data_IF_272544228728
#
_entry.id   IF_272544228728
#
_cell.length_a   1.000
_cell.length_b   1.000
_cell.length_c   1.000
_cell.angle_alpha   90.00
_cell.angle_beta   90.00
_cell.angle_gamma   90.00
#
_symmetry.space_group_name_H-M   'P 1'
#
loop_
_entity.id
_entity.type
_entity.pdbx_description
1 polymer ?
#
# COMPACT_ATOMS: atom_id res chain seq x y z
N UNK A 1 1.65 -19.45 19.97
CA UNK A 1 0.07 -20.23 20.76
C UNK A 1 -0.58 -19.25 21.86
N UNK A 2 -1.93 -19.15 21.04
CA UNK A 2 -2.72 -18.55 22.59
C UNK A 2 -3.12 -19.14 23.28
N UNK A 3 -3.87 -19.00 24.57
CA UNK A 3 -4.17 -20.22 25.70
C UNK A 3 -5.64 -21.01 25.19
N UNK A 4 -6.06 -19.96 25.13
CA UNK A 4 -7.10 -21.20 24.39
C UNK A 4 -7.08 -22.41 23.16
N UNK A 5 -6.13 -22.21 22.81
CA UNK A 5 -5.18 -23.00 21.86
C UNK A 5 -4.73 -24.48 22.45
N UNK A 6 -4.38 -23.72 23.61
CA UNK A 6 -3.98 -24.88 24.76
C UNK A 6 -5.21 -26.16 25.15
N UNK A 7 -6.35 -25.40 25.44
CA UNK A 7 -7.43 -26.44 26.23
C UNK A 7 -8.57 -26.47 25.32
N UNK A 8 -8.68 -26.20 23.44
CA UNK A 8 -9.53 -26.91 22.89
C UNK A 8 -8.87 -27.40 21.82
N UNK A 9 -9.70 -28.82 21.31
CA UNK A 9 -9.25 -29.47 20.78
C UNK A 9 -8.87 -29.10 19.07
N UNK A 10 -7.77 -28.89 18.27
CA UNK A 10 -7.42 -28.73 17.02
C UNK A 10 -8.51 -29.06 16.19
N UNK A 11 -10.05 -29.63 16.10
CA UNK A 11 -10.12 -29.27 14.97
C UNK A 11 -11.01 -28.43 15.56
N UNK A 12 -11.81 -27.81 17.02
CA UNK A 12 -12.57 -26.78 16.66
C UNK A 12 -12.17 -25.36 15.96
N UNK A 13 -11.07 -25.29 16.50
CA UNK A 13 -10.12 -23.94 15.44
C UNK A 13 -10.67 -23.64 14.04
N UNK A 14 -11.16 -23.57 13.53
CA UNK A 14 -11.11 -23.10 11.91
C UNK A 14 -10.13 -21.98 11.93
N UNK A 15 -9.82 -21.28 10.70
CA UNK A 15 -8.60 -20.26 10.43
C UNK A 15 -9.52 -19.14 11.11
N UNK A 16 -10.75 -19.13 10.85
CA UNK A 16 -11.19 -17.77 11.22
C UNK A 16 -11.55 -17.10 12.48
N UNK A 17 -11.67 -18.38 13.30
CA UNK A 17 -11.95 -18.03 15.05
C UNK A 17 -10.59 -17.57 15.74
N UNK A 18 -9.58 -18.58 15.09
CA UNK A 18 -8.00 -18.06 16.11
C UNK A 18 -8.07 -16.71 15.31
N UNK A 19 -7.96 -15.97 13.94
CA UNK A 19 -7.61 -14.52 13.21
C UNK A 19 -8.37 -13.62 14.16
N UNK A 20 -9.34 -13.89 14.95
CA UNK A 20 -9.79 -13.28 15.65
C UNK A 20 -9.46 -12.91 17.33
N UNK A 21 -9.05 -14.04 17.77
CA UNK A 21 -8.39 -13.81 18.87
C UNK A 21 -7.16 -13.12 18.66
N UNK A 22 -6.11 -13.09 17.88
CA UNK A 22 -4.46 -12.94 17.93
C UNK A 22 -4.64 -11.17 17.15
N UNK A 23 -5.93 -11.19 16.02
CA UNK A 23 -5.80 -10.18 15.52
C UNK A 23 -5.78 -8.76 16.55
N UNK A 24 -5.95 -8.56 18.12
CA UNK A 24 -5.71 -7.76 18.78
C UNK A 24 -4.49 -7.45 19.04
N UNK A 25 -3.74 -8.41 19.08
CA UNK A 25 -2.43 -9.01 19.48
C UNK A 25 -1.36 -8.19 18.37
N UNK A 26 -1.63 -8.58 17.48
CA UNK A 26 -0.72 -8.36 16.34
C UNK A 26 -1.27 -6.57 16.05
N UNK A 27 -2.32 -6.10 16.16
CA UNK A 27 -2.93 -4.86 16.15
C UNK A 27 -2.07 -4.03 17.29
N UNK A 28 -1.76 -4.36 18.30
CA UNK A 28 -1.04 -4.06 19.66
C UNK A 28 0.41 -3.66 18.69
N UNK A 29 0.67 -4.83 18.95
CA UNK A 29 2.41 -5.25 18.45
C UNK A 29 2.73 -4.19 17.22
N UNK A 30 1.96 -4.54 16.16
CA UNK A 30 2.82 -4.19 14.99
C UNK A 30 2.01 -2.88 14.36
N UNK A 31 1.03 -2.28 15.51
CA UNK A 31 0.52 -0.97 15.03
C UNK A 31 -0.53 -0.91 13.98
N UNK A 32 -1.41 0.28 13.70
CA UNK A 32 -2.19 0.83 12.72
C UNK A 32 -1.50 -0.12 11.50
N UNK A 33 -3.10 -1.07 10.94
CA UNK A 33 -3.22 -2.20 9.38
C UNK A 33 -2.57 -1.38 8.71
N UNK A 34 -2.64 -0.54 7.99
CA UNK A 34 -2.51 0.79 7.56
C UNK A 34 -0.83 0.45 6.77
N UNK A 35 -0.16 0.39 8.36
CA UNK A 35 0.97 0.97 7.43
C UNK A 35 1.87 -0.57 6.92
N UNK A 36 1.18 -1.72 7.12
CA UNK A 36 1.83 -3.12 7.01
C UNK A 36 0.75 -3.64 5.69
N UNK A 37 -0.16 -2.86 4.99
CA UNK A 37 -1.23 -3.35 3.91
C UNK A 37 -0.02 -3.17 2.73
N UNK A 38 -0.09 -3.97 1.99
CA UNK A 38 0.78 -3.85 0.77
C UNK A 38 0.05 -3.38 -0.32
N UNK A 39 -0.96 -2.67 0.04
CA UNK A 39 -2.33 -2.35 -1.36
C UNK A 39 -1.50 -0.90 -1.54
N UNK A 40 -1.07 -0.33 -0.24
CA UNK A 40 -0.53 1.14 -0.48
C UNK A 40 0.59 1.22 -1.52
N UNK A 41 1.56 -0.18 -1.46
CA UNK A 41 3.02 0.12 -2.49
C UNK A 41 2.14 -0.56 -3.72
N UNK A 42 1.29 -1.87 -4.01
CA UNK A 42 0.97 -1.67 -5.17
C UNK A 42 0.00 -0.78 -6.21
N UNK A 43 -0.68 0.01 -5.42
CA UNK A 43 -1.12 0.98 -5.86
C UNK A 43 -0.02 2.24 -6.42
N UNK A 44 0.70 2.58 -5.45
CA UNK A 44 1.77 3.06 -6.16
C UNK A 44 2.39 2.78 -7.18
N UNK A 45 2.97 1.46 -7.48
CA UNK A 45 3.99 0.78 -8.88
C UNK A 45 2.95 0.91 -9.74
N UNK A 46 1.69 0.65 -9.44
CA UNK A 46 0.63 0.71 -10.74
C UNK A 46 0.79 2.09 -11.40
N UNK A 47 0.93 3.10 -10.34
CA UNK A 47 0.77 4.41 -11.21
C UNK A 47 2.02 4.33 -11.69
N UNK A 48 3.02 3.70 -10.94
CA UNK A 48 4.49 4.24 -11.81
C UNK A 48 4.29 3.58 -13.02
N UNK A 49 3.32 2.10 -13.28
CA UNK A 49 3.73 1.31 -14.35
C UNK A 49 3.05 2.15 -15.32
N UNK A 50 1.96 3.11 -15.23
CA UNK A 50 1.35 3.35 -16.63
C UNK A 50 2.28 4.63 -16.91
N UNK A 51 3.64 5.57 -16.03
CA UNK A 51 4.14 6.63 -16.33
C UNK A 51 5.04 6.31 -17.34
N UNK A 52 5.06 4.94 -17.81
CA UNK A 52 6.15 4.14 -18.61
C UNK A 52 5.85 4.01 -19.76
N UNK A 53 6.21 4.98 -20.45
CA UNK A 53 6.00 5.20 -22.24
C UNK A 53 6.87 4.55 -23.05
N UNK A 54 8.63 4.56 -22.86
CA UNK A 54 9.53 4.08 -23.40
C UNK A 54 9.68 2.83 -22.76
N UNK A 55 9.70 1.30 -22.97
CA UNK A 55 9.87 0.57 -22.69
C UNK A 55 11.51 -0.16 -22.26
N UNK A 56 12.33 0.50 -23.42
CA UNK A 56 13.43 0.66 -23.44
C UNK A 56 14.85 1.48 -22.24
N UNK A 57 14.11 2.17 -21.64
CA UNK A 57 14.27 2.94 -20.56
C UNK A 57 13.37 3.39 -19.33
N UNK A 58 13.07 2.55 -18.93
CA UNK A 58 12.02 2.17 -17.72
C UNK A 58 12.14 3.38 -16.99
N UNK A 59 13.10 3.87 -16.40
CA UNK A 59 13.54 4.56 -15.14
C UNK A 59 13.36 6.05 -15.46
N UNK A 60 14.11 6.31 -17.01
CA UNK A 60 14.46 7.41 -17.04
C UNK A 60 12.86 7.87 -17.76
N UNK A 61 11.71 7.21 -18.47
CA UNK A 61 10.34 7.54 -18.74
C UNK A 61 9.29 7.93 -17.49
N UNK A 62 9.72 7.05 -16.24
CA UNK A 62 9.23 7.51 -14.89
C UNK A 62 9.64 8.74 -14.65
N UNK A 63 10.89 8.94 -14.83
CA UNK A 63 11.53 10.29 -14.17
C UNK A 63 11.33 11.54 -14.69
N UNK A 64 11.00 11.15 -16.26
CA UNK A 64 10.21 12.36 -17.34
C UNK A 64 8.61 12.70 -16.41
N UNK A 65 7.91 11.28 -17.04
CA UNK A 65 6.70 11.66 -16.72
C UNK A 65 6.47 12.16 -14.96
N UNK A 66 7.18 11.93 -14.13
CA UNK A 66 7.10 13.04 -12.39
C UNK A 66 7.73 14.18 -12.63
N UNK A 67 8.62 14.54 -13.48
CA UNK A 67 9.38 15.93 -13.80
C UNK A 67 7.98 16.77 -14.20
N UNK A 68 7.34 16.42 -15.13
CA UNK A 68 6.33 16.85 -16.10
C UNK A 68 5.06 17.23 -14.72
N UNK A 69 4.43 16.00 -14.38
CA UNK A 69 3.43 16.22 -13.31
C UNK A 69 3.79 17.73 -11.98
N UNK A 70 5.10 17.33 -11.80
CA UNK A 70 5.99 18.35 -10.83
C UNK A 70 5.78 19.77 -11.41
N UNK A 71 6.53 19.74 -12.25
CA UNK A 71 6.12 21.32 -13.23
C UNK A 71 4.66 22.16 -13.78
N UNK A 72 3.96 20.71 -13.83
CA UNK A 72 2.42 21.27 -13.64
C UNK A 72 2.29 21.49 -12.80
N UNK A 73 1.98 20.78 -11.58
CA UNK A 73 1.46 21.11 -10.42
C UNK A 73 1.97 23.10 -9.72
N UNK A 74 3.39 22.50 -9.66
CA UNK A 74 3.83 23.77 -9.24
C UNK A 74 3.45 25.15 -10.30
N UNK A 75 3.71 25.00 -11.42
CA UNK A 75 3.04 26.16 -12.12
C UNK A 75 1.52 26.19 -12.08
N UNK A 76 0.66 25.77 -11.92
CA UNK A 76 -0.46 25.71 -11.30
C UNK A 76 -0.82 26.85 -10.10
N UNK A 77 -0.01 26.94 -9.57
CA UNK A 77 -0.07 27.72 -8.05
C UNK A 77 0.14 28.75 -8.19
N UNK A 78 1.31 29.03 -9.47
CA UNK A 78 1.86 30.39 -9.83
C UNK A 78 0.72 31.24 -10.72
N UNK A 79 0.90 30.39 -11.86
CA UNK A 79 0.16 31.32 -13.03
C UNK A 79 -1.77 31.11 -12.97
N UNK A 80 -2.52 32.02 -13.13
CA UNK A 80 -3.88 31.80 -13.22
C UNK A 80 -4.37 30.71 -14.29
N UNK A 81 -5.23 29.78 -14.40
CA UNK A 81 -5.79 29.07 -15.18
C UNK A 81 -6.46 30.36 -16.19
N UNK A 82 -6.21 30.70 -17.07
CA UNK A 82 -6.51 31.11 -18.51
C UNK A 82 -8.07 30.28 -18.67
N UNK A 83 -8.81 31.45 -18.20
CA UNK A 83 -10.45 31.14 -18.56
C UNK A 83 -10.94 31.82 -19.49
#
# INVERSE_FOLDING_TARGET
MCNLEKTMPPSFFDTMEHLIIHLPYEALTAGPVFYRWMYRFERFLGELKKKVTNKAHVEASICQAYLQQEISTFSSFYFERDV
#
